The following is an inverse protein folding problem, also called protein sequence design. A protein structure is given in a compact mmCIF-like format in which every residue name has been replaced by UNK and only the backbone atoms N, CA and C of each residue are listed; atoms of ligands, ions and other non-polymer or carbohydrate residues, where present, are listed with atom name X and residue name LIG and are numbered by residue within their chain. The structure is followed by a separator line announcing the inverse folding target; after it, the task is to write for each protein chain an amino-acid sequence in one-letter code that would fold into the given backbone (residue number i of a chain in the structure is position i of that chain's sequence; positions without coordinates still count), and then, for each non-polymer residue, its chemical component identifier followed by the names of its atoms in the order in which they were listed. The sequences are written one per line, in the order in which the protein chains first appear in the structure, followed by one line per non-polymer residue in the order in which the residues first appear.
data_IF_013936796958
#
_entry.id   IF_013936796958
#
_cell.length_a   1.000
_cell.length_b   1.000
_cell.length_c   1.000
_cell.angle_alpha   90.00
_cell.angle_beta   90.00
_cell.angle_gamma   90.00
#
_symmetry.space_group_name_H-M   'P 1'
#
loop_
_entity.id
_entity.type
_entity.pdbx_description
1 polymer ?
#
# COMPACT_ATOMS: atom_id res chain seq x y z
N UNK A 1 1.83 8.30 -10.81
CA UNK A 1 2.44 7.07 -10.03
C UNK A 1 3.39 7.67 -9.46
N UNK A 2 3.79 7.12 -8.63
CA UNK A 2 5.53 7.14 -7.84
C UNK A 2 6.29 5.75 -7.50
N UNK A 3 7.15 5.89 -7.69
CA UNK A 3 8.17 4.77 -7.57
C UNK A 3 9.39 5.25 -6.97
N UNK A 4 10.05 5.08 -5.27
CA UNK A 4 11.05 4.98 -4.83
C UNK A 4 11.84 4.18 -5.58
N UNK A 5 13.32 4.64 -5.81
CA UNK A 5 14.07 3.42 -6.17
C UNK A 5 15.87 4.27 -5.92
N UNK A 6 15.78 3.44 -4.75
CA UNK A 6 17.19 3.95 -3.55
C UNK A 6 16.42 5.63 -2.75
N UNK A 7 17.03 6.03 -2.93
CA UNK A 7 16.98 7.73 -2.57
C UNK A 7 16.24 8.42 -3.54
N UNK A 8 15.96 8.09 -4.69
CA UNK A 8 15.45 8.85 -5.48
C UNK A 8 13.41 8.38 -5.58
N UNK A 9 12.41 9.14 -6.15
CA UNK A 9 11.13 9.11 -6.42
C UNK A 9 11.09 9.89 -8.11
N UNK A 10 10.69 8.52 -8.52
CA UNK A 10 10.18 8.64 -9.92
C UNK A 10 8.68 8.50 -10.00
N UNK A 11 8.57 10.13 -10.39
CA UNK A 11 7.07 10.51 -11.01
C UNK A 11 6.54 10.11 -12.29
N UNK A 12 5.60 9.08 -12.61
CA UNK A 12 4.69 8.85 -14.00
C UNK A 12 3.42 8.79 -14.19
N UNK A 13 3.25 10.16 -15.06
CA UNK A 13 1.64 10.40 -15.76
C UNK A 13 0.88 9.23 -16.19
N UNK A 14 -0.13 8.63 -15.59
CA UNK A 14 -0.91 7.26 -16.47
C UNK A 14 -1.58 8.19 -17.04
N UNK A 15 -2.37 8.21 -18.89
CA UNK A 15 -3.38 8.06 -19.68
C UNK A 15 -4.35 7.22 -18.90
N UNK A 16 -5.88 7.99 -18.80
CA UNK A 16 -7.08 6.69 -18.36
C UNK A 16 -7.34 5.91 -19.73
N UNK A 17 -7.27 4.46 -19.70
CA UNK A 17 -8.18 4.20 -20.92
C UNK A 17 -9.57 3.35 -20.52
N UNK A 18 -10.05 2.97 -21.39
CA UNK A 18 -11.24 2.00 -21.27
C UNK A 18 -11.07 0.70 -21.27
N UNK A 19 -11.78 -0.46 -20.41
CA UNK A 19 -11.52 -1.54 -20.74
C UNK A 19 -12.51 -2.83 -20.31
N UNK A 20 -12.53 -3.66 -21.22
CA UNK A 20 -14.05 -4.49 -20.85
C UNK A 20 -13.33 -5.80 -19.93
N UNK A 21 -13.98 -5.77 -18.58
CA UNK A 21 -14.04 -6.94 -17.97
C UNK A 21 -13.22 -8.95 -18.96
N UNK A 22 -12.82 -9.34 -18.49
CA UNK A 22 -12.50 -10.70 -19.46
C UNK A 22 -13.07 -11.84 -18.12
N UNK A 23 -13.69 -12.45 -18.92
CA UNK A 23 -13.88 -13.79 -18.09
C UNK A 23 -13.47 -15.12 -18.27
N UNK A 24 -12.53 -15.28 -16.76
CA UNK A 24 -11.93 -16.56 -16.99
C UNK A 24 -12.27 -17.66 -16.14
N UNK A 25 -13.52 -18.90 -16.59
CA UNK A 25 -13.68 -19.61 -16.19
C UNK A 25 -13.03 -21.00 -15.07
N UNK A 26 -11.50 -20.43 -15.55
CA UNK A 26 -10.59 -21.95 -15.06
C UNK A 26 -9.75 -21.26 -13.84
N UNK A 27 -9.03 -19.88 -14.15
CA UNK A 27 -8.33 -19.44 -13.14
C UNK A 27 -8.66 -17.99 -12.18
N UNK A 28 -8.44 -17.91 -11.32
CA UNK A 28 -8.94 -16.78 -10.35
C UNK A 28 -7.55 -16.45 -10.26
N UNK A 29 -7.46 -15.03 -9.81
CA UNK A 29 -6.59 -13.90 -9.64
C UNK A 29 -6.57 -13.26 -8.68
N UNK A 30 -5.62 -11.89 -7.81
CA UNK A 30 -5.82 -11.37 -7.25
C UNK A 30 -6.24 -9.70 -7.41
N UNK A 31 -5.95 -9.81 -9.25
CA UNK A 31 -5.94 -8.08 -9.95
C UNK A 31 -7.02 -8.77 -10.76
N UNK A 32 -7.80 -7.51 -11.02
CA UNK A 32 -8.91 -7.88 -12.05
C UNK A 32 -9.00 -7.98 -13.27
N UNK A 33 -8.87 -9.29 -14.30
CA UNK A 33 -8.70 -9.26 -15.43
C UNK A 33 -9.69 -8.42 -16.70
N UNK A 34 -8.83 -8.03 -17.59
CA UNK A 34 -10.03 -6.77 -18.37
C UNK A 34 -8.95 -7.52 -20.02
N UNK A 35 -9.83 -7.08 -20.90
CA UNK A 35 -9.12 -7.13 -22.21
C UNK A 35 -9.02 -5.48 -22.66
N UNK A 36 -7.39 -5.00 -22.90
CA UNK A 36 -7.70 -3.47 -23.43
C UNK A 36 -6.55 -3.90 -25.13
N UNK A 37 -7.37 -3.05 -26.27
CA UNK A 37 -6.81 -3.04 -27.51
C UNK A 37 -6.70 -4.91 -27.93
N UNK A 38 -7.49 -5.33 -27.40
CA UNK A 38 -7.73 -6.99 -27.97
C UNK A 38 -6.69 -7.75 -27.35
N UNK A 39 -5.88 -7.40 -26.16
CA UNK A 39 -4.67 -8.08 -25.38
C UNK A 39 -5.17 -7.91 -23.95
N UNK A 40 -4.84 -9.17 -23.41
CA UNK A 40 -5.25 -9.51 -22.10
C UNK A 40 -3.66 -8.86 -21.07
N UNK A 41 -5.22 -8.36 -19.99
CA UNK A 41 -4.19 -7.31 -19.12
C UNK A 41 -4.60 -7.81 -17.54
N UNK A 42 -4.52 -7.10 -16.29
CA UNK A 42 -5.11 -7.13 -15.33
C UNK A 42 -4.96 -5.50 -14.50
N UNK A 43 -5.85 -5.20 -13.93
CA UNK A 43 -6.46 -4.33 -13.04
C UNK A 43 -5.39 -4.19 -11.83
N UNK A 44 -4.88 -3.64 -11.23
CA UNK A 44 -4.26 -3.76 -10.11
C UNK A 44 -5.17 -3.14 -8.83
N UNK A 45 -5.70 -3.68 -7.83
CA UNK A 45 -7.31 -3.68 -7.05
C UNK A 45 -6.98 -2.20 -6.66
N UNK A 46 -6.19 -1.64 -6.07
CA UNK A 46 -5.62 -0.26 -4.98
C UNK A 46 -5.64 1.15 -6.41
N UNK A 47 -5.20 0.75 -7.22
CA UNK A 47 -4.89 2.11 -8.25
C UNK A 47 -5.09 2.07 -9.77
N UNK A 48 -6.06 0.48 -9.77
CA UNK A 48 -6.45 0.64 -11.49
C UNK A 48 -5.29 0.28 -12.68
N UNK A 49 -4.29 0.11 -12.12
CA UNK A 49 -3.34 0.69 -13.30
C UNK A 49 -3.17 -1.04 -14.33
N UNK A 50 -2.95 -0.94 -15.41
CA UNK A 50 -2.91 -1.80 -16.60
C UNK A 50 -1.64 -2.73 -16.03
N UNK A 51 -1.76 -3.86 -16.02
CA UNK A 51 -0.54 -5.02 -15.80
C UNK A 51 -0.61 -6.10 -16.18
N UNK A 52 0.23 -6.23 -17.20
CA UNK A 52 0.61 -7.94 -18.01
C UNK A 52 0.44 -9.38 -16.70
N UNK A 53 1.38 -8.86 -15.72
CA UNK A 53 1.73 -9.46 -14.63
C UNK A 53 0.24 -10.32 -13.76
N UNK A 54 0.02 -10.61 -13.19
CA UNK A 54 -0.95 -10.86 -12.22
C UNK A 54 -0.65 -12.40 -10.82
N UNK A 55 -1.04 -12.09 -9.94
CA UNK A 55 -0.94 -13.73 -8.81
C UNK A 55 -2.53 -13.86 -8.76
N UNK A 56 -2.11 -15.10 -9.70
CA UNK A 56 -2.74 -16.47 -9.50
C UNK A 56 -3.13 -16.79 -8.41
N UNK A 57 -4.65 -17.27 -7.91
CA UNK A 57 -4.62 -17.83 -6.49
C UNK A 57 -5.88 -18.83 -6.98
N UNK A 58 -6.08 -19.66 -5.71
CA UNK A 58 -7.24 -20.82 -5.63
C UNK A 58 -8.56 -20.35 -6.13
N UNK A 59 -9.59 -20.58 -6.88
CA UNK A 59 -10.78 -20.66 -6.98
C UNK A 59 -11.61 -21.37 -5.71
N UNK A 60 -11.53 -20.48 -4.30
CA UNK A 60 -12.12 -20.82 -3.57
C UNK A 60 -13.88 -19.99 -3.21
N UNK A 61 -14.80 -20.69 -3.52
CA UNK A 61 -16.24 -19.98 -3.97
C UNK A 61 -16.22 -19.17 -2.52
N UNK A 62 -16.80 -17.98 -2.72
CA UNK A 62 -17.26 -16.73 -1.77
C UNK A 62 -15.98 -16.41 -1.37
N UNK A 63 -14.99 -16.96 -1.50
CA UNK A 63 -13.71 -15.88 -0.93
C UNK A 63 -12.76 -15.19 -2.11
N UNK A 64 -13.60 -15.02 -3.04
CA UNK A 64 -13.17 -13.90 -4.15
C UNK A 64 -12.75 -12.41 -4.14
N UNK A 65 -11.91 -12.36 -4.70
CA UNK A 65 -11.24 -10.81 -4.66
C UNK A 65 -12.59 -9.90 -5.44
N UNK A 66 -12.85 -8.74 -4.13
CA UNK A 66 -13.43 -7.64 -4.37
C UNK A 66 -12.73 -6.69 -4.87
N UNK A 67 -13.96 -5.63 -6.02
CA UNK A 67 -12.63 -5.00 -6.13
C UNK A 67 -13.69 -3.44 -6.79
N UNK A 68 -13.08 -2.41 -6.16
CA UNK A 68 -13.95 -0.90 -6.48
C UNK A 68 -13.72 -0.57 -7.73
N UNK A 69 -14.73 -0.34 -8.50
CA UNK A 69 -14.16 0.05 -9.85
C UNK A 69 -15.03 1.52 -10.09
N UNK A 70 -15.59 1.57 -11.40
CA UNK A 70 -16.48 2.99 -11.52
C UNK A 70 -17.55 3.23 -10.73
N UNK A 71 -17.66 4.52 -10.45
CA UNK A 71 -19.06 4.71 -9.25
C UNK A 71 -18.83 4.67 -8.23
N UNK A 72 -17.77 3.85 -7.33
CA UNK A 72 -17.59 3.46 -6.31
C UNK A 72 -18.35 2.19 -5.73
N UNK A 73 -18.67 1.42 -7.17
CA UNK A 73 -19.63 0.41 -6.65
C UNK A 73 -18.63 -0.92 -6.63
N UNK A 74 -18.64 -2.08 -5.74
CA UNK A 74 -17.95 -3.03 -5.61
C UNK A 74 -18.62 -4.12 -6.46
N UNK A 75 -17.77 -5.08 -7.01
CA UNK A 75 -17.48 -6.05 -7.95
C UNK A 75 -16.60 -7.28 -7.52
N UNK A 76 -17.12 -8.62 -7.98
CA UNK A 76 -16.09 -9.88 -7.89
C UNK A 76 -16.40 -10.33 -9.59
N UNK A 77 -15.79 -10.96 -9.78
CA UNK A 77 -15.63 -11.62 -10.75
C UNK A 77 -15.53 -12.83 -10.79
N UNK A 78 -17.32 -14.01 -11.06
CA UNK A 78 -17.57 -15.13 -10.86
C UNK A 78 -17.47 -15.74 -12.49
N UNK A 79 -17.62 -17.12 -12.50
CA UNK A 79 -17.08 -17.75 -13.49
C UNK A 79 -18.19 -17.79 -13.94
N UNK A 80 -19.16 -16.91 -13.77
CA UNK A 80 -20.72 -16.26 -14.15
C UNK A 80 -20.24 -15.23 -15.51
N UNK A 81 -19.57 -14.19 -14.89
CA UNK A 81 -19.19 -12.77 -15.20
C UNK A 81 -19.26 -12.21 -14.45
N UNK A 82 -18.92 -10.87 -14.28
CA UNK A 82 -19.09 -9.74 -13.59
C UNK A 82 -20.39 -9.54 -12.62
N UNK A 83 -20.36 -9.80 -11.05
CA UNK A 83 -21.36 -9.54 -10.72
C UNK A 83 -21.27 -8.26 -9.33
N UNK A 84 -21.93 -7.65 -9.13
CA UNK A 84 -21.76 -6.24 -8.40
C UNK A 84 -22.23 -6.62 -6.74
N UNK A 85 -21.47 -6.74 -5.74
CA UNK A 85 -21.87 -6.43 -4.56
C UNK A 85 -22.25 -5.58 -3.07
N UNK A 86 -22.92 -5.02 -2.58
CA UNK A 86 -23.24 -3.89 -1.97
C UNK A 86 -21.34 -3.82 -0.74
N UNK A 87 -21.31 -2.27 -0.93
CA UNK A 87 -20.16 -1.64 -0.27
C UNK A 87 -19.95 -2.52 1.03
N UNK A 88 -18.43 -3.17 1.09
CA UNK A 88 -17.58 -3.49 2.15
C UNK A 88 -17.85 -2.48 3.65
N UNK A 89 -18.83 -2.90 4.71
CA UNK A 89 -18.69 -2.07 5.96
C UNK A 89 -17.53 -1.83 6.60
N UNK A 90 -16.67 -0.88 6.56
CA UNK A 90 -15.40 -0.95 7.10
C UNK A 90 -15.14 -1.76 8.89
N UNK A 91 -14.70 -2.67 8.80
CA UNK A 91 -14.85 -3.06 10.06
C UNK A 91 -14.11 -2.20 10.49
N UNK A 92 -14.57 -1.61 12.12
CA UNK A 92 -13.84 -0.24 12.20
C UNK A 92 -12.56 -0.56 13.19
N UNK A 93 -11.57 0.12 12.38
CA UNK A 93 -10.19 -0.08 12.99
C UNK A 93 -9.76 0.95 14.44
N UNK A 94 -10.28 -0.16 15.61
CA UNK A 94 -10.00 0.51 16.92
C UNK A 94 -8.47 0.47 16.62
N UNK A 95 -7.67 1.50 16.48
CA UNK A 95 -6.40 1.84 16.87
C UNK A 95 -6.48 1.89 18.32
N UNK A 96 -6.55 0.37 19.28
CA UNK A 96 -5.73 0.64 20.47
C UNK A 96 -4.38 1.80 20.19
N UNK A 97 -5.04 2.90 21.67
CA UNK A 97 -4.16 3.59 21.87
C UNK A 97 -2.01 2.66 22.12
N UNK A 98 -1.64 2.37 21.05
CA UNK A 98 -0.22 1.76 21.68
C UNK A 98 0.71 2.53 22.40
N UNK A 99 0.42 2.29 23.69
CA UNK A 99 1.55 3.02 24.63
C UNK A 99 2.36 2.23 24.87
N UNK A 100 4.12 2.81 24.14
CA UNK A 100 4.95 2.40 24.39
C UNK A 100 5.66 2.63 25.58
N UNK A 101 5.31 1.36 26.03
CA UNK A 101 6.13 1.36 27.47
C UNK A 101 8.12 1.32 27.72
N UNK A 102 8.16 2.42 27.82
CA UNK A 102 9.75 2.33 27.65
C UNK A 102 10.62 0.97 28.78
N UNK A 103 11.00 0.11 28.42
CA UNK A 103 11.79 -0.65 29.52
C UNK A 103 12.86 0.24 29.90
N UNK A 104 12.49 0.84 30.73
CA UNK A 104 13.89 1.51 31.97
C UNK A 104 14.88 0.30 31.77
N UNK A 105 16.04 0.63 31.64
CA UNK A 105 17.25 -0.48 32.05
C UNK A 105 17.53 -0.92 31.04
N UNK A 106 16.81 -1.45 29.55
CA UNK A 106 17.62 -2.14 28.75
C UNK A 106 18.83 -1.87 28.13
N UNK A 107 19.41 -0.06 28.27
CA UNK A 107 20.40 0.02 27.99
C UNK A 107 21.75 -0.17 29.64
N UNK A 108 20.80 -0.61 30.57
CA UNK A 108 22.26 -0.62 31.68
C UNK A 108 22.38 -2.64 31.59
N UNK A 109 22.06 -2.97 30.99
CA UNK A 109 22.15 -4.45 30.82
C UNK A 109 23.12 -5.37 29.77
N UNK A 110 23.52 -3.87 28.85
CA UNK A 110 23.88 -4.45 27.61
C UNK A 110 25.85 -3.74 28.22
N UNK A 111 26.50 -4.48 27.11
CA UNK A 111 28.23 -4.57 26.90
C UNK A 111 28.74 -3.11 26.26
N UNK A 112 27.82 -2.01 26.92
CA UNK A 112 28.19 -0.92 26.04
C UNK A 112 28.50 0.06 28.12
N UNK A 113 29.48 0.53 28.26
CA UNK A 113 29.45 1.75 29.29
C UNK A 113 28.99 2.55 29.25
N UNK A 114 28.35 3.76 30.22
CA UNK A 114 27.96 4.86 30.10
C UNK A 114 29.06 5.84 29.37
N UNK A 115 30.25 5.72 29.50
CA UNK A 115 31.24 6.29 28.52
C UNK A 115 31.25 5.84 26.99
N UNK A 116 30.85 5.41 26.49
CA UNK A 116 30.46 4.56 25.21
C UNK A 116 29.35 5.40 24.77
N UNK A 117 28.64 6.04 25.42
CA UNK A 117 27.27 6.13 24.97
C UNK A 117 27.42 7.95 24.74
N UNK A 118 28.32 8.57 25.81
CA UNK A 118 28.59 9.81 25.82
C UNK A 118 29.35 10.23 25.03
N UNK A 119 30.43 9.65 24.61
CA UNK A 119 31.93 9.63 23.80
C UNK A 119 31.15 9.41 21.96
N UNK A 120 30.56 9.09 21.40
CA UNK A 120 30.32 8.44 20.44
C UNK A 120 29.14 8.96 19.72
N UNK A 121 28.88 9.81 18.78
CA UNK A 121 27.77 10.42 18.37
C UNK A 121 26.82 8.87 17.56
N UNK A 122 26.29 8.27 18.75
CA UNK A 122 24.93 7.55 18.65
C UNK A 122 23.93 8.99 18.49
N UNK A 123 23.84 8.81 17.42
CA UNK A 123 22.64 9.54 16.46
C UNK A 123 21.71 8.62 16.64
N UNK A 124 20.97 8.81 17.89
CA UNK A 124 19.62 8.05 18.14
C UNK A 124 18.86 8.94 17.34
N UNK A 125 18.92 8.84 16.07
CA UNK A 125 17.58 9.06 14.98
C UNK A 125 16.39 8.69 15.69
N UNK A 126 16.26 9.94 16.20
CA UNK A 126 14.41 10.15 16.37
C UNK A 126 13.52 9.91 15.25
N UNK A 127 12.78 8.60 15.18
CA UNK A 127 12.33 8.00 14.10
C UNK A 127 10.78 8.92 14.51
N UNK A 128 10.78 10.11 14.36
CA UNK A 128 9.45 10.85 13.99
C UNK A 128 8.93 10.43 13.26
N UNK A 129 7.51 10.11 13.27
CA UNK A 129 6.79 9.77 12.31
C UNK A 129 6.51 11.48 10.72
N UNK A 130 6.75 10.41 10.23
CA UNK A 130 6.57 11.61 8.85
C UNK A 130 4.88 11.65 8.72
N UNK A 131 4.05 12.43 9.60
CA UNK A 131 3.15 13.43 9.16
C UNK A 131 3.48 14.68 8.69
N UNK A 132 3.13 15.00 7.21
CA UNK A 132 3.56 16.10 6.78
C UNK A 132 4.91 16.22 6.57
N UNK A 133 5.37 16.97 5.08
CA UNK A 133 5.94 17.16 4.32
C UNK A 133 6.85 18.42 4.93
N UNK A 134 8.17 17.62 5.03
CA UNK A 134 9.21 19.00 5.86
C UNK A 134 9.21 20.38 4.76
N UNK A 135 8.68 20.97 4.86
CA UNK A 135 9.01 22.17 3.74
C UNK A 135 10.14 23.10 4.63
N UNK A 136 10.70 23.34 3.73
CA UNK A 136 12.35 23.80 3.95
C UNK A 136 12.05 25.23 3.91
N UNK A 137 11.92 25.27 5.20
CA UNK A 137 11.64 27.15 5.73
C UNK A 137 13.17 27.69 6.35
N UNK A 138 14.19 28.07 5.67
CA UNK A 138 14.91 29.12 5.91
C UNK A 138 14.63 30.19 7.06
N UNK A 139 15.34 29.94 8.33
CA UNK A 139 15.63 31.08 9.49
C UNK A 139 16.45 31.69 9.15
N UNK A 140 16.41 32.99 9.18
CA UNK A 140 17.08 34.54 8.82
C UNK A 140 16.97 34.36 10.34
N UNK A 141 18.22 34.70 10.94
CA UNK A 141 18.46 35.29 12.54
C UNK A 141 17.82 36.72 12.64
N UNK A 142 17.31 36.91 13.37
CA UNK A 142 16.97 38.15 14.12
C UNK A 142 17.72 38.40 15.71
N UNK A 143 18.33 39.81 15.64
CA UNK A 143 19.13 40.38 16.19
C UNK A 143 18.79 40.18 17.48
#
# INVERSE_FOLDING_TARGET
MAVARGEVIHISQCTPVIVTPRIDPTSCYNEFPVMWNNQSYFLTPRNRLLTDVASAVDCIPGLEPRYKLIDDKWYYMSQTGLSRINTPTAAGMTFDKFYFEEISNLANGGLYSTDMINNNDINIRKCYRIHQFCNLGTARPVH
#
